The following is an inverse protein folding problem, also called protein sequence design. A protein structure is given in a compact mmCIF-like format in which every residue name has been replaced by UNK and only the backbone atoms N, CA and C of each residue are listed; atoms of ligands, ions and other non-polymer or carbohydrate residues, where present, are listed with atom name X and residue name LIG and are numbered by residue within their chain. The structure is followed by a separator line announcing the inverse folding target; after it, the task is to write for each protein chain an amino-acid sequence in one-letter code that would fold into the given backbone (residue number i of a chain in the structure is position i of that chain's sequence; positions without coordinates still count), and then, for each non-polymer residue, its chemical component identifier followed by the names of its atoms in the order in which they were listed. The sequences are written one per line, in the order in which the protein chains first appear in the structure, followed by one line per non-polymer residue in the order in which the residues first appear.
data_IF_237946866427
#
_entry.id   IF_237946866427
#
_cell.length_a   1.000
_cell.length_b   1.000
_cell.length_c   1.000
_cell.angle_alpha   90.00
_cell.angle_beta   90.00
_cell.angle_gamma   90.00
#
_symmetry.space_group_name_H-M   'P 1'
#
loop_
_entity.id
_entity.type
_entity.pdbx_description
1 polymer ?
#
# COMPACT_ATOMS: atom_id res chain seq x y z
N UNK A 1 -13.53 -50.85 -11.57
CA UNK A 1 -13.09 -51.28 -10.77
C UNK A 1 -12.34 -49.70 -10.59
N UNK A 2 -13.37 -49.00 -9.72
CA UNK A 2 -12.51 -47.50 -9.44
C UNK A 2 -11.36 -46.70 -9.29
N UNK A 3 -10.61 -45.95 -10.28
CA UNK A 3 -8.84 -45.59 -10.40
C UNK A 3 -9.56 -43.40 -9.47
N UNK A 4 -9.64 -43.66 -8.39
CA UNK A 4 -9.39 -42.06 -7.80
C UNK A 4 -8.75 -42.15 -7.97
N UNK A 5 -8.13 -41.14 -8.85
CA UNK A 5 -7.04 -40.46 -8.82
C UNK A 5 -6.88 -39.15 -7.97
N UNK A 6 -6.50 -38.97 -6.79
CA UNK A 6 -5.83 -38.00 -5.59
C UNK A 6 -4.83 -36.71 -6.89
N UNK A 7 -6.05 -35.91 -6.38
CA UNK A 7 -5.00 -34.79 -6.66
C UNK A 7 -5.46 -33.61 -5.77
N UNK A 8 -4.37 -33.08 -5.60
CA UNK A 8 -3.91 -31.50 -4.87
C UNK A 8 -4.42 -31.65 -3.15
N UNK A 9 -3.85 -31.98 -2.16
CA UNK A 9 -3.40 -31.06 -1.01
C UNK A 9 -2.43 -29.99 -1.12
N UNK A 10 -3.00 -29.09 -1.20
CA UNK A 10 -2.29 -27.72 -1.50
C UNK A 10 -2.26 -27.01 0.13
N UNK A 11 -0.68 -27.99 0.47
CA UNK A 11 0.01 -27.21 1.68
C UNK A 11 -0.28 -26.03 1.63
N UNK A 12 -0.98 -25.09 2.63
CA UNK A 12 -0.77 -24.36 3.17
C UNK A 12 -0.06 -24.12 3.71
N UNK A 13 1.35 -23.46 3.16
CA UNK A 13 2.56 -23.37 4.16
C UNK A 13 2.75 -22.03 4.92
N UNK A 14 1.99 -22.31 6.33
CA UNK A 14 1.68 -21.91 7.12
C UNK A 14 3.31 -20.72 7.63
N UNK A 15 3.74 -19.49 6.88
CA UNK A 15 5.04 -19.33 7.22
C UNK A 15 4.86 -18.86 8.84
N UNK A 16 5.34 -19.31 9.26
CA UNK A 16 6.49 -18.45 10.92
C UNK A 16 6.33 -17.23 10.74
N UNK A 17 5.21 -15.93 11.27
CA UNK A 17 5.70 -14.63 11.04
C UNK A 17 6.34 -14.38 11.97
N UNK A 18 7.94 -14.63 12.19
CA UNK A 18 8.66 -14.14 12.77
C UNK A 18 8.26 -12.19 12.68
N UNK A 19 8.15 -11.79 14.10
CA UNK A 19 7.91 -10.53 14.63
C UNK A 19 9.55 -9.88 13.91
N UNK A 20 9.51 -8.91 13.17
CA UNK A 20 10.49 -8.23 12.80
C UNK A 20 9.90 -6.72 12.57
N UNK A 21 11.03 -5.18 12.56
CA UNK A 21 10.30 -4.30 12.75
C UNK A 21 10.06 -3.39 11.54
N UNK A 22 9.29 -3.25 10.87
CA UNK A 22 8.65 -3.21 9.23
C UNK A 22 8.96 -1.56 9.34
N UNK A 23 9.67 -0.93 8.45
CA UNK A 23 9.65 0.43 8.34
C UNK A 23 8.58 1.36 7.08
N UNK A 24 7.95 0.03 6.53
CA UNK A 24 7.16 0.40 5.43
C UNK A 24 6.42 -0.58 5.13
N UNK A 25 5.05 -0.19 5.17
CA UNK A 25 3.98 -0.59 4.68
C UNK A 25 3.49 0.03 3.60
N UNK A 26 3.26 -0.83 2.39
CA UNK A 26 2.61 -0.45 0.79
C UNK A 26 0.95 -0.14 1.09
N UNK A 27 0.70 1.02 0.66
CA UNK A 27 -0.44 1.23 0.98
C UNK A 27 -1.43 0.77 -0.18
N UNK A 28 -3.02 0.62 -0.68
CA UNK A 28 -3.70 0.89 -1.55
C UNK A 28 -3.17 1.73 -2.58
N UNK A 29 -3.01 1.21 -3.79
CA UNK A 29 -3.47 2.46 -4.94
C UNK A 29 -4.56 3.23 -5.26
N UNK A 30 -4.27 4.73 -5.75
CA UNK A 30 -5.65 5.28 -5.91
C UNK A 30 -5.93 4.88 -7.40
N UNK A 31 -6.49 3.90 -7.97
CA UNK A 31 -6.51 4.12 -9.55
C UNK A 31 -8.00 4.37 -9.78
N UNK A 32 -8.37 5.74 -9.80
CA UNK A 32 -9.71 6.20 -10.36
C UNK A 32 -10.06 5.96 -11.95
N UNK A 33 -9.75 5.70 -12.45
CA UNK A 33 -10.26 5.53 -14.31
C UNK A 33 -11.11 6.77 -14.23
N UNK A 34 -10.67 8.20 -14.06
CA UNK A 34 -11.38 9.35 -14.76
C UNK A 34 -11.47 9.37 -16.18
N UNK A 35 -12.03 9.43 -16.63
CA UNK A 35 -12.98 9.97 -18.08
C UNK A 35 -13.30 10.87 -18.60
N UNK A 36 -13.73 11.89 -17.07
CA UNK A 36 -14.25 13.25 -17.78
C UNK A 36 -14.06 14.15 -16.76
N UNK A 37 -14.35 15.56 -17.07
CA UNK A 37 -14.43 16.65 -16.11
C UNK A 37 -15.68 16.60 -15.23
N UNK A 38 -15.58 16.60 -13.97
CA UNK A 38 -16.26 16.17 -12.89
C UNK A 38 -16.51 15.04 -12.69
N UNK A 39 -15.91 14.30 -13.07
CA UNK A 39 -16.16 12.77 -12.24
C UNK A 39 -15.27 12.96 -11.50
N UNK A 40 -16.08 11.65 -10.43
CA UNK A 40 -15.65 11.90 -8.55
C UNK A 40 -15.26 10.74 -8.52
N UNK A 41 -14.43 10.42 -8.00
CA UNK A 41 -14.35 8.24 -7.52
C UNK A 41 -13.80 8.98 -6.13
N UNK A 42 -14.15 8.17 -5.33
CA UNK A 42 -14.11 7.63 -3.53
C UNK A 42 -14.06 6.21 -3.50
N UNK A 43 -12.66 5.79 -2.45
CA UNK A 43 -12.38 4.51 -2.08
C UNK A 43 -12.53 4.56 -0.83
N UNK A 44 -13.09 3.40 0.04
CA UNK A 44 -12.62 3.10 1.35
C UNK A 44 -12.36 1.57 1.32
N UNK A 45 -11.00 1.44 1.54
CA UNK A 45 -10.27 0.34 1.55
C UNK A 45 -9.85 -0.21 2.68
N UNK A 46 -9.05 -1.15 3.12
CA UNK A 46 -8.38 -1.50 4.14
C UNK A 46 -8.19 -3.14 4.10
N UNK A 47 -7.42 -4.08 5.16
CA UNK A 47 -6.93 -4.93 5.47
C UNK A 47 -7.19 -5.36 6.92
N UNK A 48 -6.42 -6.20 7.11
CA UNK A 48 -6.28 -6.40 8.96
C UNK A 48 -5.73 -5.64 9.74
N UNK A 49 -4.80 -4.70 8.98
CA UNK A 49 -3.95 -3.84 9.63
C UNK A 49 -3.88 -2.76 9.01
N UNK A 50 -5.16 -2.18 8.15
CA UNK A 50 -4.97 -0.67 7.33
C UNK A 50 -6.44 -0.59 6.78
N UNK A 51 -6.91 1.01 7.23
CA UNK A 51 -7.61 1.36 6.49
C UNK A 51 -7.42 2.81 6.13
N UNK A 52 -7.89 2.69 4.78
CA UNK A 52 -7.67 3.82 3.73
C UNK A 52 -9.24 4.35 3.19
N UNK A 53 -8.65 5.96 2.79
CA UNK A 53 -9.84 6.46 2.31
C UNK A 53 -9.14 7.06 0.97
N UNK A 54 -9.68 7.13 0.15
CA UNK A 54 -9.34 7.85 -1.40
C UNK A 54 -10.32 8.22 -1.91
N UNK A 55 -9.62 9.63 -2.59
CA UNK A 55 -10.64 10.33 -2.99
C UNK A 55 -9.97 10.89 -4.87
N UNK A 56 -10.71 11.26 -5.64
CA UNK A 56 -10.24 11.83 -7.05
C UNK A 56 -11.12 12.40 -7.81
N UNK A 57 -10.35 13.54 -8.44
CA UNK A 57 -11.74 14.60 -9.39
C UNK A 57 -10.96 15.00 -10.31
N UNK A 58 -11.89 14.70 -11.47
CA UNK A 58 -11.80 15.45 -12.82
C UNK A 58 -11.70 16.92 -12.97
N UNK A 59 -10.46 17.74 -12.83
CA UNK A 59 -10.70 19.06 -13.26
C UNK A 59 -10.53 19.69 -14.59
N UNK A 60 -10.08 19.12 -14.97
CA UNK A 60 -10.17 19.30 -16.46
C UNK A 60 -10.39 18.28 -17.54
N UNK A 61 -10.92 18.41 -18.67
CA UNK A 61 -11.03 17.33 -19.74
C UNK A 61 -9.99 16.02 -20.01
N UNK A 62 -8.64 16.63 -18.97
CA UNK A 62 -7.55 15.34 -18.95
C UNK A 62 -6.87 15.69 -17.83
N UNK A 63 -7.47 16.49 -16.49
CA UNK A 63 -6.70 16.54 -15.61
C UNK A 63 -6.94 16.34 -14.74
N UNK A 64 -7.09 15.67 -13.83
CA UNK A 64 -7.38 15.00 -11.96
C UNK A 64 -6.66 15.61 -11.21
N UNK A 65 -7.15 15.66 -9.73
CA UNK A 65 -6.33 15.35 -8.71
C UNK A 65 -6.86 14.80 -7.97
N UNK A 66 -5.89 13.52 -6.94
CA UNK A 66 -6.04 12.86 -6.53
C UNK A 66 -5.53 13.04 -4.80
N UNK A 67 -6.33 12.17 -3.43
CA UNK A 67 -5.75 12.30 -2.41
C UNK A 67 -6.02 11.09 -1.70
N UNK A 68 -5.29 10.66 -0.60
CA UNK A 68 -5.53 9.68 0.14
C UNK A 68 -4.85 9.90 1.15
N UNK A 69 -6.10 9.09 2.28
CA UNK A 69 -5.37 9.18 3.61
C UNK A 69 -5.72 7.59 4.03
N UNK A 70 -4.58 7.18 5.12
CA UNK A 70 -4.42 5.70 5.50
C UNK A 70 -3.83 6.13 7.24
N UNK A 71 -4.71 4.92 7.68
CA UNK A 71 -4.07 4.43 8.75
C UNK A 71 -3.66 3.25 9.24
N UNK A 72 -2.04 2.83 9.53
CA UNK A 72 -2.11 1.59 9.77
C UNK A 72 -2.18 1.25 11.44
N UNK A 73 -3.03 0.38 11.76
CA UNK A 73 -2.97 -0.14 13.29
C UNK A 73 -2.19 -0.91 13.57
N UNK A 74 -1.81 -1.15 14.70
CA UNK A 74 -1.46 -2.31 15.35
C UNK A 74 -2.04 -3.83 15.19
N UNK A 75 -1.76 -4.81 15.03
CA UNK A 75 -2.16 -6.01 15.31
C UNK A 75 -2.23 -6.43 16.70
N UNK A 76 -3.31 -6.54 17.36
CA UNK A 76 -3.32 -7.12 19.13
C UNK A 76 -2.52 -8.40 19.35
N UNK A 77 -1.27 -8.23 19.07
CA UNK A 77 -0.20 -9.27 19.66
C UNK A 77 -0.60 -9.36 21.06
N UNK A 78 -0.44 -10.81 21.94
CA UNK A 78 -0.50 -10.82 23.56
C UNK A 78 0.72 -10.01 24.24
N UNK A 79 1.76 -10.10 23.61
CA UNK A 79 3.15 -10.07 23.97
C UNK A 79 3.04 -7.92 23.88
N UNK A 80 2.15 -6.93 23.15
CA UNK A 80 2.58 -5.86 23.40
C UNK A 80 3.19 -5.41 21.86
N UNK A 81 3.88 -6.33 21.36
CA UNK A 81 4.48 -5.92 19.71
C UNK A 81 3.43 -5.23 18.78
N UNK A 82 3.84 -4.12 17.94
CA UNK A 82 2.92 -3.42 17.21
C UNK A 82 4.01 -2.20 16.36
N UNK A 83 3.38 -2.37 15.33
CA UNK A 83 3.51 -1.29 14.02
C UNK A 83 2.11 -0.50 14.20
N UNK A 84 2.14 0.83 14.38
CA UNK A 84 1.72 1.59 13.68
C UNK A 84 2.48 3.64 12.66
N UNK A 85 1.18 3.63 12.37
CA UNK A 85 1.31 4.55 11.58
C UNK A 85 0.20 5.37 10.70
N UNK A 86 0.40 6.58 10.17
CA UNK A 86 -0.49 7.52 9.38
C UNK A 86 0.09 7.90 8.43
N UNK A 87 -1.06 8.16 7.21
CA UNK A 87 -0.12 8.83 6.10
C UNK A 87 -1.44 9.41 5.29
N UNK A 88 -0.60 10.54 4.63
CA UNK A 88 -1.72 11.73 3.61
C UNK A 88 -0.63 11.86 2.33
N UNK A 89 -1.36 11.35 1.18
CA UNK A 89 -0.63 11.78 -0.40
C UNK A 89 -2.04 12.82 -0.59
N UNK A 90 -0.92 13.32 -1.17
CA UNK A 90 -1.77 14.46 -2.82
C UNK A 90 -1.55 13.68 -3.93
N UNK A 91 -1.47 14.02 -5.17
CA UNK A 91 -1.72 13.95 -6.17
C UNK A 91 -2.24 14.35 -7.34
N UNK A 92 -1.89 14.90 -8.31
CA UNK A 92 -2.24 15.27 -9.87
C UNK A 92 -1.43 15.09 -11.38
N UNK A 93 -2.05 14.84 -11.71
CA UNK A 93 -2.23 13.94 -12.99
C UNK A 93 -3.11 13.93 -14.46
N UNK A 94 -2.42 13.06 -15.66
CA UNK A 94 -3.44 13.40 -16.84
C UNK A 94 -3.92 12.36 -17.02
N UNK A 95 -5.20 11.94 -17.48
CA UNK A 95 -5.92 11.24 -18.00
C UNK A 95 -6.30 11.34 -19.28
N UNK A 96 -6.30 10.12 -20.25
CA UNK A 96 -6.67 9.87 -21.05
C UNK A 96 -7.99 8.68 -21.89
N UNK A 97 -8.89 8.73 -22.44
CA UNK A 97 -10.09 7.83 -22.30
C UNK A 97 -9.34 7.24 -24.01
N UNK A 98 -8.67 6.35 -24.17
CA UNK A 98 -7.93 5.62 -25.07
C UNK A 98 -9.23 5.04 -26.11
N UNK A 99 -10.26 4.29 -25.17
CA UNK A 99 -11.84 4.35 -26.09
C UNK A 99 -12.80 4.16 -25.78
N UNK A 100 -13.62 3.96 -25.56
CA UNK A 100 -15.60 3.98 -24.85
C UNK A 100 -14.96 3.31 -23.14
N UNK A 101 -14.01 2.12 -23.41
CA UNK A 101 -13.80 1.38 -22.10
C UNK A 101 -12.15 1.56 -21.61
N UNK A 102 -11.28 2.23 -22.28
CA UNK A 102 -9.80 1.93 -22.28
C UNK A 102 -9.70 3.18 -21.65
N UNK A 103 -8.71 3.61 -20.15
CA UNK A 103 -8.40 4.62 -19.46
C UNK A 103 -7.22 4.36 -19.54
N UNK A 104 -6.12 5.45 -19.89
CA UNK A 104 -4.83 5.86 -19.44
C UNK A 104 -4.87 6.92 -18.45
N UNK A 105 -3.96 6.73 -17.48
CA UNK A 105 -3.90 7.91 -16.22
C UNK A 105 -2.18 8.02 -15.99
N UNK A 106 -1.68 8.78 -15.74
CA UNK A 106 -0.58 9.10 -14.86
C UNK A 106 -0.57 10.01 -13.50
N UNK A 107 0.05 9.81 -12.71
CA UNK A 107 -0.24 11.00 -11.77
C UNK A 107 1.14 10.90 -10.41
N UNK A 108 1.83 12.29 -10.83
CA UNK A 108 2.60 12.55 -9.78
C UNK A 108 2.15 12.40 -8.30
N UNK A 109 2.82 12.34 -7.43
CA UNK A 109 2.77 11.40 -6.08
C UNK A 109 3.72 12.34 -5.06
N UNK A 110 2.95 13.53 -3.55
CA UNK A 110 3.46 13.59 -2.94
C UNK A 110 2.87 13.18 -1.79
N UNK A 111 3.57 12.77 -0.86
CA UNK A 111 3.24 11.71 0.55
C UNK A 111 3.98 12.35 1.73
N UNK A 112 3.24 12.28 2.64
CA UNK A 112 3.56 12.45 4.04
C UNK A 112 3.06 11.74 5.35
N UNK A 113 3.86 11.11 5.98
CA UNK A 113 3.38 10.01 6.95
C UNK A 113 4.36 9.94 8.32
N UNK A 114 4.00 8.77 8.64
CA UNK A 114 4.97 8.82 10.35
C UNK A 114 4.58 7.44 10.44
N UNK A 115 5.57 6.27 11.30
CA UNK A 115 5.31 4.94 11.90
C UNK A 115 6.08 5.27 13.21
N UNK A 116 5.32 4.12 14.18
CA UNK A 116 5.91 3.68 15.60
C UNK A 116 6.05 2.35 15.35
N UNK A 117 7.01 1.63 15.82
CA UNK A 117 6.95 0.23 16.09
C UNK A 117 7.47 0.31 18.10
N UNK A 118 6.36 -0.40 18.53
CA UNK A 118 6.64 -0.80 19.73
C UNK A 118 7.16 -2.00 19.97
N UNK A 119 8.27 -2.53 20.67
CA UNK A 119 8.62 -3.99 20.86
C UNK A 119 8.82 -4.24 21.96
N UNK A 120 8.28 -4.22 23.34
CA UNK A 120 8.61 -4.37 24.56
C UNK A 120 9.12 -5.93 25.45
N UNK A 121 9.16 -6.67 24.24
CA UNK A 121 9.57 -8.00 24.55
C UNK A 121 10.34 -8.79 23.93
N UNK A 122 11.43 -9.02 24.28
CA UNK A 122 12.08 -10.03 23.44
C UNK A 122 11.56 -11.64 23.04
N UNK A 123 11.57 -11.45 21.59
CA UNK A 123 10.82 -13.13 21.41
C UNK A 123 11.71 -14.35 21.77
N UNK A 124 11.67 -15.54 21.76
CA UNK A 124 12.44 -16.84 21.72
C UNK A 124 13.37 -17.11 20.25
N UNK A 125 12.98 -16.39 19.19
CA UNK A 125 13.46 -16.46 18.03
C UNK A 125 14.84 -15.30 17.94
N UNK A 126 14.20 -14.03 18.75
CA UNK A 126 15.30 -12.79 18.70
C UNK A 126 15.43 -12.51 20.41
N UNK A 127 16.25 -13.26 20.73
CA UNK A 127 16.20 -12.71 22.55
C UNK A 127 16.71 -11.38 23.41
N UNK A 128 17.34 -10.42 22.23
CA UNK A 128 17.70 -9.15 22.47
C UNK A 128 16.42 -8.02 21.08
N UNK A 129 15.55 -8.20 20.82
CA UNK A 129 14.71 -7.40 20.66
C UNK A 129 14.14 -6.65 21.47
N UNK A 130 14.24 -5.48 22.11
CA UNK A 130 13.75 -4.45 22.74
C UNK A 130 13.87 -2.71 22.30
N UNK A 131 12.72 -2.43 22.73
CA UNK A 131 12.59 -0.78 22.63
C UNK A 131 11.38 -0.31 21.58
N UNK A 132 11.93 0.99 21.06
CA UNK A 132 10.85 1.98 20.06
C UNK A 132 11.82 2.39 19.24
N UNK A 133 10.76 2.27 18.34
CA UNK A 133 11.43 3.34 16.80
C UNK A 133 10.01 3.96 16.23
N UNK A 134 10.50 5.48 16.26
CA UNK A 134 9.49 6.26 15.52
C UNK A 134 10.41 6.95 14.47
N UNK A 135 9.65 7.51 13.20
CA UNK A 135 10.55 8.18 11.96
C UNK A 135 9.21 8.89 11.40
N UNK A 136 9.25 10.24 11.06
CA UNK A 136 8.53 10.95 10.01
C UNK A 136 9.23 10.23 8.64
N UNK A 137 7.99 10.27 7.96
CA UNK A 137 8.05 9.43 6.11
C UNK A 137 7.91 10.55 5.34
N UNK A 138 8.44 11.04 4.43
CA UNK A 138 8.33 11.75 2.93
C UNK A 138 8.08 10.44 1.86
N UNK A 139 7.17 10.84 1.11
CA UNK A 139 7.51 9.85 -0.51
C UNK A 139 7.23 10.75 -1.33
N UNK A 140 7.64 10.65 -2.60
CA UNK A 140 7.61 11.62 -4.28
C UNK A 140 7.74 10.30 -5.12
N UNK A 141 7.05 10.60 -5.91
CA UNK A 141 6.89 9.60 -6.83
C UNK A 141 5.43 9.99 -7.98
N UNK A 142 5.72 9.09 -9.07
CA UNK A 142 4.77 8.70 -10.53
C UNK A 142 4.22 7.32 -10.33
N UNK A 143 2.53 7.47 -10.98
CA UNK A 143 1.85 6.26 -10.68
C UNK A 143 0.95 6.03 -12.29
N UNK A 144 1.80 5.97 -13.13
CA UNK A 144 0.90 5.29 -14.43
C UNK A 144 -0.10 4.18 -14.09
N UNK A 145 -0.86 4.03 -14.72
CA UNK A 145 -2.32 3.27 -14.50
C UNK A 145 -2.90 3.05 -16.08
N UNK A 146 -3.38 1.87 -16.27
CA UNK A 146 -3.61 1.05 -17.80
C UNK A 146 -4.89 0.38 -17.45
N UNK A 147 -6.37 0.70 -17.27
CA UNK A 147 -7.66 -0.07 -16.97
C UNK A 147 -8.58 0.32 -18.35
N UNK A 148 -9.44 -0.58 -17.60
CA UNK A 148 -10.80 -0.88 -18.42
C UNK A 148 -11.82 -0.18 -17.52
N UNK A 149 -13.14 0.25 -17.74
CA UNK A 149 -13.79 1.00 -16.80
C UNK A 149 -14.93 0.68 -17.63
N UNK A 150 -15.95 -0.07 -17.21
CA UNK A 150 -17.21 0.15 -18.14
C UNK A 150 -18.44 0.55 -16.87
N UNK A 151 -19.69 0.07 -17.20
CA UNK A 151 -20.80 0.62 -15.71
C UNK A 151 -20.87 -0.33 -14.38
N UNK A 152 -20.70 -1.91 -14.73
CA UNK A 152 -20.85 -2.83 -13.80
C UNK A 152 -19.38 -3.02 -13.26
N UNK A 153 -17.90 -2.64 -14.20
CA UNK A 153 -16.57 -3.99 -14.30
C UNK A 153 -15.76 -2.71 -14.19
N UNK A 154 -14.84 -2.70 -13.72
CA UNK A 154 -13.73 -1.90 -13.99
C UNK A 154 -12.14 -2.97 -13.65
N UNK A 155 -10.98 -2.88 -14.37
CA UNK A 155 -10.05 -3.65 -13.98
C UNK A 155 -9.06 -2.69 -14.29
N UNK A 156 -7.74 -2.87 -13.70
CA UNK A 156 -6.26 -1.76 -14.11
C UNK A 156 -5.33 -2.28 -13.44
N UNK A 157 -4.32 -1.88 -14.14
CA UNK A 157 -2.98 -2.46 -13.96
C UNK A 157 -2.15 -1.09 -13.81
N UNK A 158 -1.50 -1.01 -12.49
CA UNK A 158 -1.19 -0.04 -12.08
C UNK A 158 0.56 0.02 -11.56
N UNK A 159 1.72 0.70 -11.70
CA UNK A 159 2.92 0.64 -10.63
C UNK A 159 3.04 2.23 -10.20
N UNK A 160 3.47 2.00 -8.93
CA UNK A 160 3.95 3.41 -8.10
C UNK A 160 5.78 3.06 -8.11
N UNK A 161 6.24 4.46 -8.76
CA UNK A 161 7.74 4.52 -8.62
C UNK A 161 7.85 5.65 -7.69
N UNK A 162 8.87 5.24 -6.54
CA UNK A 162 8.61 6.02 -5.62
C UNK A 162 9.55 6.61 -4.83
N UNK A 163 10.17 7.23 -4.43
CA UNK A 163 11.21 7.42 -3.41
C UNK A 163 10.95 7.73 -1.94
N UNK A 164 11.20 7.17 -1.25
CA UNK A 164 10.99 7.35 0.08
C UNK A 164 12.07 7.27 0.84
N UNK A 165 11.69 8.68 1.93
CA UNK A 165 12.53 9.10 2.82
C UNK A 165 12.47 9.39 3.95
N UNK A 166 13.32 8.46 5.15
CA UNK A 166 12.79 9.54 6.29
C UNK A 166 13.65 10.51 7.04
N UNK A 167 12.91 11.09 8.07
CA UNK A 167 14.05 12.13 8.80
C UNK A 167 12.60 11.87 10.42
N UNK A 168 13.81 12.66 11.26
CA UNK A 168 13.32 12.34 12.70
C UNK A 168 13.10 10.99 12.91
N UNK A 169 14.06 10.41 13.01
CA UNK A 169 14.20 9.19 13.12
C UNK A 169 14.52 9.34 14.98
N UNK A 170 13.86 8.63 15.93
CA UNK A 170 13.41 8.82 17.17
C UNK A 170 14.00 7.32 17.68
N UNK A 171 14.54 6.27 18.60
CA UNK A 171 14.22 5.28 19.26
C UNK A 171 15.60 4.75 19.82
N UNK A 172 15.44 3.81 20.74
CA UNK A 172 16.27 2.73 20.90
C UNK A 172 15.85 1.31 21.03
N UNK A 173 15.07 1.07 20.01
CA UNK A 173 14.95 -0.27 19.10
C UNK A 173 16.63 -1.27 19.12
N UNK A 174 16.82 -1.97 19.82
CA UNK A 174 17.59 -3.35 19.31
C UNK A 174 17.11 -3.82 18.55
N UNK A 175 17.34 -5.04 16.99
CA UNK A 175 16.62 -6.06 16.62
C UNK A 175 18.02 -6.64 16.06
N UNK A 176 18.09 -8.04 16.17
CA UNK A 176 19.24 -8.59 15.83
C UNK A 176 20.62 -7.95 15.75
N UNK A 177 20.87 -7.27 17.31
CA UNK A 177 22.18 -7.27 17.85
C UNK A 177 22.59 -5.46 17.33
N UNK A 178 21.45 -4.84 16.63
CA UNK A 178 22.13 -3.66 15.64
C UNK A 178 20.96 -2.85 15.98
N UNK A 179 21.34 -1.29 16.28
CA UNK A 179 20.33 -0.40 16.58
C UNK A 179 19.86 0.37 15.32
N UNK A 180 18.15 0.02 15.73
CA UNK A 180 17.54 0.06 14.57
C UNK A 180 17.29 1.41 14.21
N UNK A 181 17.90 2.82 15.02
CA UNK A 181 17.57 4.00 14.57
C UNK A 181 18.78 4.24 13.64
N UNK A 182 19.58 3.69 13.73
CA UNK A 182 21.44 4.07 13.42
C UNK A 182 21.05 3.46 12.07
N UNK A 183 20.77 1.81 11.84
CA UNK A 183 20.07 1.45 10.69
C UNK A 183 19.31 2.05 9.88
N UNK A 184 18.00 3.02 10.23
CA UNK A 184 17.02 3.40 9.56
C UNK A 184 17.95 4.94 9.03
N UNK A 185 18.38 5.52 9.55
CA UNK A 185 19.36 6.76 9.20
C UNK A 185 20.42 6.31 8.01
N UNK A 186 20.51 5.30 8.37
CA UNK A 186 22.09 4.90 6.77
C UNK A 186 21.22 4.52 6.36
N UNK A 187 20.15 3.95 6.09
CA UNK A 187 19.59 3.71 5.15
C UNK A 187 18.19 4.86 5.00
N UNK A 188 17.93 6.15 5.03
CA UNK A 188 17.29 6.92 5.16
C UNK A 188 16.11 6.93 4.13
N UNK A 189 16.78 6.58 2.81
CA UNK A 189 16.33 6.75 1.20
C UNK A 189 16.42 5.61 0.23
N UNK A 190 14.52 5.16 -0.17
CA UNK A 190 14.53 3.86 -0.48
C UNK A 190 13.90 4.38 -1.29
N UNK A 191 14.69 3.88 -3.12
CA UNK A 191 13.79 3.78 -4.22
C UNK A 191 12.44 2.18 -4.48
N UNK A 192 11.59 2.22 -4.42
CA UNK A 192 10.67 1.56 -4.16
C UNK A 192 9.59 1.31 -5.84
N UNK A 193 9.29 0.05 -6.28
CA UNK A 193 8.53 -0.03 -7.38
C UNK A 193 7.28 -0.88 -7.24
N UNK A 194 5.97 -0.47 -7.02
CA UNK A 194 5.04 -1.27 -6.59
C UNK A 194 4.09 -1.47 -7.78
N UNK A 195 4.46 -2.47 -8.20
CA UNK A 195 3.40 -2.75 -9.59
C UNK A 195 1.83 -3.57 -8.31
N UNK A 196 0.74 -3.38 -8.94
CA UNK A 196 -0.64 -3.50 -8.88
C UNK A 196 -2.06 -4.05 -9.78
N UNK A 197 -2.81 -4.90 -9.05
CA UNK A 197 -3.45 -4.91 -10.02
C UNK A 197 -4.86 -4.25 -8.86
N UNK A 198 -5.71 -3.71 -9.81
CA UNK A 198 -6.61 -3.28 -9.23
C UNK A 198 -8.36 -4.46 -9.81
N UNK A 199 -9.24 -4.79 -9.60
CA UNK A 199 -10.47 -5.37 -9.90
C UNK A 199 -11.31 -5.05 -9.32
N UNK A 200 -12.73 -4.36 -10.12
CA UNK A 200 -13.77 -3.60 -9.52
C UNK A 200 -14.89 -4.68 -9.79
N UNK A 201 -16.27 -4.82 -9.24
CA UNK A 201 -17.24 -5.35 -9.97
C UNK A 201 -18.58 -5.20 -8.62
N UNK A 202 -19.76 -4.51 -9.67
CA UNK A 202 -20.86 -4.36 -8.18
C UNK A 202 -22.19 -3.34 -9.71
N UNK A 203 -22.40 -2.00 -8.73
CA UNK A 203 -23.73 -1.59 -9.40
C UNK A 203 -23.25 -0.14 -9.80
N UNK A 204 -23.51 0.73 -10.85
CA UNK A 204 -22.81 1.37 -11.90
C UNK A 204 -22.32 2.99 -10.37
N UNK A 205 -23.13 3.09 -9.70
CA UNK A 205 -22.09 3.87 -8.61
C UNK A 205 -21.31 2.98 -7.46
N UNK A 206 -21.33 2.07 -6.99
CA UNK A 206 -21.20 1.45 -5.79
C UNK A 206 -20.20 -0.37 -6.62
N UNK A 207 -18.69 -0.36 -6.28
CA UNK A 207 -18.48 -1.09 -6.46
C UNK A 207 -17.84 -1.81 -5.56
N UNK A 208 -17.62 -3.33 -5.31
CA UNK A 208 -16.72 -3.81 -4.30
C UNK A 208 -15.61 -3.41 -5.26
N UNK A 209 -14.29 -3.40 -4.46
CA UNK A 209 -13.16 -3.32 -4.81
C UNK A 209 -12.06 -4.55 -4.19
N UNK A 210 -11.66 -5.04 -4.96
CA UNK A 210 -10.28 -6.27 -5.00
C UNK A 210 -8.72 -5.27 -4.99
N UNK A 211 -7.98 -5.23 -4.62
CA UNK A 211 -6.71 -4.46 -4.89
C UNK A 211 -5.51 -5.59 -4.15
N UNK A 212 -4.53 -5.93 -5.52
CA UNK A 212 -3.44 -6.85 -4.75
C UNK A 212 -2.07 -6.24 -5.25
N UNK A 213 -1.10 -5.93 -4.98
CA UNK A 213 0.25 -5.84 -5.42
C UNK A 213 1.41 -6.15 -4.34
N UNK A 214 2.43 -5.88 -5.10
CA UNK A 214 3.70 -5.87 -4.39
C UNK A 214 4.60 -4.65 -4.32
N UNK A 215 5.57 -4.46 -3.37
CA UNK A 215 6.45 -3.53 -3.13
C UNK A 215 7.57 -4.29 -2.78
N UNK A 216 8.64 -3.27 -3.76
CA UNK A 216 9.69 -3.70 -4.83
C UNK A 216 10.99 -2.84 -4.29
N UNK A 217 11.90 -2.67 -3.15
CA UNK A 217 12.89 -1.48 -2.71
C UNK A 217 14.11 -2.15 -3.97
N UNK A 218 14.24 -1.40 -4.79
CA UNK A 218 15.33 -1.84 -5.79
C UNK A 218 16.55 -1.26 -5.42
N UNK A 219 16.62 0.10 -4.54
CA UNK A 219 18.12 0.48 -3.52
C UNK A 219 18.37 -0.41 -3.07
N UNK A 220 17.77 -1.28 -1.70
CA UNK A 220 18.25 -1.80 -0.91
C UNK A 220 16.92 -3.24 -0.72
N UNK A 221 17.30 -3.83 -1.62
CA UNK A 221 16.35 -5.63 -1.49
C UNK A 221 16.69 -6.33 0.33
N UNK A 222 17.37 -5.71 1.28
CA UNK A 222 17.15 -6.09 2.52
C UNK A 222 16.36 -5.27 3.37
N UNK A 223 16.02 -4.02 2.84
CA UNK A 223 15.36 -2.99 3.61
C UNK A 223 13.99 -3.98 4.33
N UNK A 224 13.78 -3.65 5.64
CA UNK A 224 13.11 -4.07 6.51
C UNK A 224 11.38 -3.54 6.07
N UNK A 225 11.03 -4.09 5.20
CA UNK A 225 9.68 -3.92 4.19
C UNK A 225 8.53 -4.54 4.96
N UNK A 226 7.05 -4.81 4.49
CA UNK A 226 6.27 -5.24 3.88
C UNK A 226 6.48 -5.60 2.09
N UNK A 227 6.65 -6.87 1.29
CA UNK A 227 6.85 -7.08 0.22
C UNK A 227 5.40 -7.03 -0.50
N UNK A 228 4.13 -7.40 0.22
CA UNK A 228 3.07 -7.13 -0.74
C UNK A 228 1.82 -6.36 0.10
N UNK A 229 0.84 -6.43 -0.71
CA UNK A 229 -0.55 -5.99 0.36
C UNK A 229 -1.53 -7.15 -1.07
N UNK A 230 -2.59 -7.31 -0.06
CA UNK A 230 -4.26 -7.88 -1.01
C UNK A 230 -5.25 -6.46 0.40
N UNK A 231 -6.12 -5.63 -0.21
CA UNK A 231 -6.98 -5.15 0.35
C UNK A 231 -8.22 -5.48 0.09
N UNK A 232 -9.64 -4.78 0.72
CA UNK A 232 -10.92 -5.17 -0.05
C UNK A 232 -11.49 -3.85 0.05
N UNK A 233 -12.48 -3.15 0.00
CA UNK A 233 -12.63 -1.68 -0.08
C UNK A 233 -14.45 -1.79 -1.20
N UNK A 234 -14.95 -0.89 -1.01
CA UNK A 234 -15.88 -0.33 -1.70
C UNK A 234 -15.60 1.20 -2.64
N UNK A 235 -15.79 1.58 -3.80
CA UNK A 235 -15.21 2.26 -4.58
C UNK A 235 -16.88 2.63 -5.03
N UNK A 236 -16.92 4.17 -5.01
CA UNK A 236 -18.23 5.01 -5.33
C UNK A 236 -17.71 5.98 -6.47
N UNK A 237 -18.04 5.83 -7.49
CA UNK A 237 -18.40 6.64 -8.63
C UNK A 237 -19.55 7.49 -8.84
N UNK A 238 -19.21 9.23 -9.31
CA UNK A 238 -19.97 10.13 -9.38
C UNK A 238 -19.62 10.69 -10.88
N UNK A 239 -20.58 10.78 -11.52
CA UNK A 239 -20.76 11.76 -12.61
C UNK A 239 -21.68 13.31 -12.56
#
# INVERSE_FOLDING_TARGET
MKIKNAVFVGILSLTMIACSPKYYSPNTQNVPLITEKGETNLTLSGNGNQIEIQGAYGISQSIALKANGGLFIPKDLENGNGGSGKYLEIGGGYYKALSNNLVFETYGLIGFGNFENHLPSTTSTNPQTKGDISASLFRIGIQPNFGYKSKYFSAALSSRFVNLSYSSIEGDLIFENENQAEYLDNNASNFLIEPAVTIRGGLEKVQLQFQAGVSMNVSNNNFRQDKSFLTLGLNFNFR
#
